data_IF_229226318121
#
_entry.id   IF_229226318121
#
_cell.length_a   1.000
_cell.length_b   1.000
_cell.length_c   1.000
_cell.angle_alpha   90.00
_cell.angle_beta   90.00
_cell.angle_gamma   90.00
#
_symmetry.space_group_name_H-M   'P 1'
#
loop_
_entity.id
_entity.type
_entity.pdbx_description
1 polymer ?
#
# COMPACT_ATOMS: atom_id res chain seq x y z
N UNK A 1 -12.49 2.55 19.22
CA UNK A 1 -12.97 1.82 18.49
C UNK A 1 -12.69 0.38 18.45
N UNK A 2 -11.58 0.23 17.39
CA UNK A 2 -11.05 -0.83 17.08
C UNK A 2 -10.72 -1.58 18.06
N UNK A 3 -10.20 -1.12 18.87
CA UNK A 3 -9.02 -1.67 20.27
C UNK A 3 -10.57 -2.00 21.41
N UNK A 4 -11.24 -0.97 21.40
CA UNK A 4 -12.14 -1.53 22.37
C UNK A 4 -13.21 -3.08 22.20
N UNK A 5 -13.28 -2.87 20.48
CA UNK A 5 -14.37 -3.94 20.16
C UNK A 5 -13.16 -5.77 20.52
N UNK A 6 -12.26 -5.26 20.38
CA UNK A 6 -11.27 -6.14 20.52
C UNK A 6 -10.79 -6.55 21.91
N UNK A 7 -10.75 -5.71 22.83
CA UNK A 7 -10.88 -5.74 23.76
C UNK A 7 -12.54 -7.09 24.64
N UNK A 8 -13.55 -6.71 24.15
CA UNK A 8 -15.14 -6.97 24.13
C UNK A 8 -15.77 -8.28 23.89
N UNK A 9 -14.05 -8.66 22.85
CA UNK A 9 -14.10 -9.87 22.01
C UNK A 9 -14.38 -11.77 22.80
N UNK A 10 -14.88 -12.57 22.52
CA UNK A 10 -14.63 -13.58 23.37
C UNK A 10 -14.32 -14.43 21.94
N UNK A 11 -13.86 -15.46 22.72
CA UNK A 11 -13.28 -17.02 21.87
C UNK A 11 -12.00 -16.97 21.34
N UNK A 12 -11.49 -17.76 20.31
CA UNK A 12 -10.05 -17.96 19.75
C UNK A 12 -10.04 -16.88 18.53
N UNK A 13 -8.52 -16.65 18.02
CA UNK A 13 -8.64 -15.83 16.91
C UNK A 13 -8.53 -17.24 15.83
N UNK A 14 -9.45 -16.90 14.69
CA UNK A 14 -9.37 -17.94 13.44
C UNK A 14 -8.11 -17.76 12.56
N UNK A 15 -8.02 -18.42 11.88
CA UNK A 15 -7.02 -18.85 10.62
C UNK A 15 -7.40 -17.94 9.43
N UNK A 16 -6.37 -16.90 9.55
CA UNK A 16 -6.55 -15.93 8.18
C UNK A 16 -6.36 -16.87 6.67
N UNK A 17 -7.15 -17.30 5.82
CA UNK A 17 -7.29 -18.05 4.84
C UNK A 17 -7.82 -17.29 3.17
N UNK A 18 -7.03 -16.36 2.96
CA UNK A 18 -7.95 -14.95 1.96
C UNK A 18 -8.05 -15.43 0.54
N UNK A 19 -7.14 -16.33 0.12
CA UNK A 19 -7.96 -17.21 -1.16
C UNK A 19 -7.11 -18.56 -1.08
N UNK A 20 -6.72 -19.74 -2.10
CA UNK A 20 -6.63 -21.07 -1.74
C UNK A 20 -5.06 -20.85 -1.75
N UNK A 21 -4.65 -21.55 -1.37
CA UNK A 21 -3.30 -22.41 -1.42
C UNK A 21 -3.23 -22.92 -2.81
N UNK A 22 -1.76 -23.17 -2.95
CA UNK A 22 -0.98 -24.49 -4.56
C UNK A 22 -2.18 -25.39 -4.61
N UNK A 23 -2.15 -26.09 -3.63
CA UNK A 23 -2.61 -27.44 -3.01
C UNK A 23 -4.12 -27.63 -3.53
N UNK A 24 -4.97 -26.34 -3.36
CA UNK A 24 -6.66 -26.56 -4.01
C UNK A 24 -6.60 -25.82 -5.78
N UNK A 25 -6.25 -27.14 -6.17
CA UNK A 25 -6.21 -26.73 -8.12
C UNK A 25 -7.14 -26.31 -8.49
N UNK A 26 -8.37 -26.95 -7.97
CA UNK A 26 -10.06 -26.58 -8.58
C UNK A 26 -9.86 -25.30 -8.23
N UNK A 27 -9.34 -23.92 -7.04
CA UNK A 27 -9.87 -23.54 -6.67
C UNK A 27 -8.89 -22.34 -7.92
N UNK A 28 -7.83 -22.60 -8.13
CA UNK A 28 -6.83 -22.09 -9.78
C UNK A 28 -7.41 -22.08 -10.62
N UNK A 29 -7.92 -23.27 -10.63
CA UNK A 29 -8.36 -23.63 -12.57
C UNK A 29 -9.14 -22.78 -13.09
N UNK A 30 -10.28 -22.45 -12.47
CA UNK A 30 -11.28 -21.32 -12.49
C UNK A 30 -11.05 -19.82 -12.95
N UNK A 31 -9.92 -19.55 -12.25
CA UNK A 31 -9.17 -18.09 -11.92
C UNK A 31 -9.44 -17.21 -13.76
N UNK A 32 -9.30 -16.27 -13.90
CA UNK A 32 -9.63 -15.64 -15.38
C UNK A 32 -8.47 -15.99 -16.31
N UNK A 33 -8.85 -16.91 -17.60
CA UNK A 33 -7.83 -17.53 -18.23
C UNK A 33 -7.01 -16.28 -19.02
N UNK A 34 -7.23 -15.47 -18.93
CA UNK A 34 -6.37 -14.06 -19.39
C UNK A 34 -5.29 -13.95 -18.32
N UNK A 35 -5.67 -13.58 -17.27
CA UNK A 35 -4.87 -13.31 -15.90
C UNK A 35 -3.66 -14.56 -15.75
N UNK A 36 -3.96 -16.02 -16.25
CA UNK A 36 -3.43 -16.80 -15.70
C UNK A 36 -2.49 -17.06 -16.84
N UNK A 37 -3.01 -16.55 -18.17
CA UNK A 37 -2.18 -17.00 -19.18
C UNK A 37 -0.99 -16.30 -19.21
N UNK A 38 -0.94 -15.00 -18.94
CA UNK A 38 -0.28 -13.85 -18.42
C UNK A 38 0.30 -13.75 -17.67
N UNK A 39 0.21 -13.75 -16.67
CA UNK A 39 0.96 -14.58 -15.75
C UNK A 39 2.08 -15.39 -15.93
N UNK A 40 1.87 -16.69 -15.99
CA UNK A 40 2.41 -17.56 -17.01
C UNK A 40 3.62 -16.83 -17.63
N UNK A 41 3.48 -15.86 -18.53
CA UNK A 41 4.18 -15.22 -19.69
C UNK A 41 5.16 -14.52 -18.89
N UNK A 42 4.70 -13.61 -17.48
CA UNK A 42 5.50 -13.12 -17.07
C UNK A 42 6.70 -13.75 -16.10
N UNK A 43 6.03 -14.65 -15.64
CA UNK A 43 6.71 -15.62 -14.17
C UNK A 43 7.81 -16.39 -15.72
N UNK A 44 7.60 -16.79 -16.68
CA UNK A 44 8.89 -17.23 -17.83
C UNK A 44 9.86 -16.21 -18.17
N UNK A 45 9.78 -14.98 -17.75
CA UNK A 45 11.03 -13.98 -17.71
C UNK A 45 11.81 -13.89 -16.70
N UNK A 46 11.58 -14.55 -15.59
CA UNK A 46 12.29 -14.92 -14.49
C UNK A 46 12.90 -16.49 -14.22
N UNK A 47 13.18 -16.97 -15.07
CA UNK A 47 13.68 -18.17 -14.85
C UNK A 47 14.84 -18.30 -15.89
N UNK A 48 15.74 -18.67 -14.50
CA UNK A 48 17.07 -18.91 -14.29
C UNK A 48 17.62 -17.43 -14.21
N UNK A 49 16.37 -16.09 -13.35
CA UNK A 49 16.64 -15.24 -12.93
C UNK A 49 17.44 -15.21 -11.98
N UNK A 50 18.62 -14.01 -12.30
CA UNK A 50 20.08 -13.76 -11.34
C UNK A 50 19.43 -12.36 -10.46
N UNK A 51 19.35 -12.79 -9.39
CA UNK A 51 18.77 -11.90 -8.07
C UNK A 51 20.31 -10.95 -8.30
N UNK A 52 19.62 -9.48 -8.21
CA UNK A 52 21.07 -8.46 -8.18
C UNK A 52 21.26 -8.40 -6.82
N UNK A 53 22.68 -7.68 -6.52
CA UNK A 53 23.48 -7.58 -5.38
C UNK A 53 22.99 -6.49 -5.05
N UNK A 54 22.89 -6.19 -3.47
CA UNK A 54 22.63 -5.43 -2.87
C UNK A 54 23.58 -5.23 -1.84
N UNK A 55 24.66 -3.90 -2.52
CA UNK A 55 25.71 -3.67 -1.97
C UNK A 55 25.83 -2.73 -0.63
N UNK A 56 26.75 -3.04 0.08
CA UNK A 56 26.99 -1.85 1.66
C UNK A 56 27.01 -0.78 0.73
N UNK A 57 27.75 -0.32 -0.33
CA UNK A 57 28.31 0.80 -1.32
C UNK A 57 26.71 1.63 -1.70
N UNK A 58 26.09 0.71 -2.22
CA UNK A 58 24.88 1.46 -2.50
C UNK A 58 23.65 1.49 -1.51
N UNK A 59 23.46 0.93 -0.60
CA UNK A 59 23.31 1.21 0.99
C UNK A 59 23.32 3.09 1.06
N UNK A 60 24.83 2.76 1.30
CA UNK A 60 25.80 4.38 1.79
C UNK A 60 25.62 5.12 1.09
N UNK A 61 25.48 5.14 -0.29
CA UNK A 61 25.43 6.04 -1.13
C UNK A 61 23.94 7.53 -0.97
N UNK A 62 22.90 6.90 0.00
CA UNK A 62 22.06 8.17 0.36
C UNK A 62 22.18 8.82 1.49
N UNK A 63 23.56 8.31 2.29
CA UNK A 63 24.17 9.47 3.01
C UNK A 63 25.33 10.34 3.00
N UNK A 64 25.84 9.30 1.68
CA UNK A 64 26.85 9.99 0.83
C UNK A 64 26.37 11.35 0.01
N UNK A 65 25.31 11.03 -1.20
CA UNK A 65 24.71 11.58 -2.05
C UNK A 65 23.57 12.39 -2.21
N UNK A 66 22.49 11.67 -1.49
CA UNK A 66 21.38 11.95 -1.34
C UNK A 66 20.64 10.84 -2.45
N UNK A 67 21.20 10.20 -3.04
CA UNK A 67 20.89 9.05 -3.77
C UNK A 67 20.49 7.95 -3.02
N UNK A 68 19.24 7.51 -3.22
CA UNK A 68 18.40 6.24 -2.60
C UNK A 68 18.01 5.22 -4.16
N UNK A 69 17.69 5.90 -5.07
CA UNK A 69 16.70 5.01 -6.17
C UNK A 69 18.22 3.67 -6.32
N UNK A 70 19.38 3.83 -6.43
CA UNK A 70 20.10 2.83 -6.81
C UNK A 70 19.93 1.45 -6.13
N UNK A 71 20.14 1.48 -5.08
CA UNK A 71 19.76 0.32 -3.76
C UNK A 71 17.86 0.05 -4.12
N UNK A 72 17.38 1.01 -4.33
CA UNK A 72 15.66 0.42 -4.43
C UNK A 72 15.31 -0.19 -5.32
N UNK A 73 16.03 0.14 -6.63
CA UNK A 73 15.55 -0.74 -7.98
C UNK A 73 15.93 -1.98 -7.63
N UNK A 74 17.13 -2.08 -6.79
CA UNK A 74 17.90 -3.26 -7.03
C UNK A 74 17.05 -4.04 -6.11
N UNK A 75 16.88 -3.65 -4.94
CA UNK A 75 16.16 -4.26 -3.32
C UNK A 75 14.40 -4.29 -4.50
N UNK A 76 13.66 -3.59 -4.47
CA UNK A 76 12.00 -3.74 -4.89
C UNK A 76 12.35 -4.89 -6.57
N UNK A 77 13.27 -5.10 -7.31
CA UNK A 77 13.19 -6.07 -8.52
C UNK A 77 13.35 -7.32 -7.70
N UNK A 78 14.27 -7.73 -6.49
CA UNK A 78 14.14 -9.36 -6.20
C UNK A 78 12.31 -9.46 -5.61
N UNK A 79 11.95 -8.31 -4.74
CA UNK A 79 10.32 -8.46 -4.83
C UNK A 79 9.45 -8.57 -5.28
N UNK A 80 9.60 -8.20 -6.82
CA UNK A 80 8.40 -8.30 -8.38
C UNK A 80 8.90 -9.51 -8.57
N UNK A 81 10.31 -10.20 -8.62
CA UNK A 81 10.63 -11.35 -9.45
C UNK A 81 10.19 -12.25 -8.30
N UNK A 82 10.45 -12.29 -6.88
CA UNK A 82 9.69 -13.39 -6.39
C UNK A 82 8.14 -13.82 -6.36
N UNK A 83 7.48 -12.22 -6.44
CA UNK A 83 6.33 -11.99 -6.46
C UNK A 83 5.68 -12.92 -7.75
N UNK A 84 6.19 -12.65 -9.09
CA UNK A 84 6.19 -13.12 -10.22
C UNK A 84 6.13 -14.11 -9.96
N UNK A 85 7.02 -15.07 -10.05
CA UNK A 85 7.33 -16.41 -9.95
C UNK A 85 6.02 -17.36 -9.09
N UNK A 86 6.02 -16.76 -7.84
CA UNK A 86 5.23 -17.36 -6.72
C UNK A 86 3.73 -17.38 -7.25
N UNK A 87 3.16 -16.56 -8.01
CA UNK A 87 1.99 -16.49 -8.46
C UNK A 87 2.19 -17.36 -9.75
N UNK A 88 2.97 -17.59 -10.49
CA UNK A 88 2.79 -18.11 -11.81
C UNK A 88 2.62 -19.72 -11.33
N UNK A 89 3.72 -20.11 -10.09
CA UNK A 89 3.57 -21.59 -9.99
C UNK A 89 2.77 -22.11 -9.22
N UNK A 90 1.80 -20.47 -8.69
CA UNK A 90 0.05 -21.43 -8.08
C UNK A 90 -0.66 -21.78 -9.09
N UNK A 91 -0.41 -20.82 -10.42
CA UNK A 91 -1.01 -21.39 -11.84
C UNK A 91 -0.70 -22.31 -12.12
N UNK A 92 0.21 -22.98 -12.42
CA UNK A 92 0.92 -23.93 -13.35
C UNK A 92 1.12 -25.17 -12.79
N UNK A 93 1.73 -24.67 -11.43
CA UNK A 93 2.35 -26.49 -10.08
C UNK A 93 2.67 -27.45 -11.07
N UNK A 94 3.71 -26.88 -11.99
CA UNK A 94 4.88 -27.96 -12.76
C UNK A 94 5.99 -28.14 -12.14
N UNK A 95 6.73 -26.82 -11.10
CA UNK A 95 7.67 -27.37 -10.28
C UNK A 95 9.09 -26.99 -11.09
N UNK A 96 8.93 -26.09 -12.43
CA UNK A 96 9.91 -25.55 -13.08
C UNK A 96 9.91 -24.36 -12.78
N UNK A 97 9.51 -23.25 -11.57
CA UNK A 97 10.35 -22.34 -11.00
C UNK A 97 10.55 -22.16 -9.92
N UNK A 98 10.14 -23.36 -8.96
CA UNK A 98 10.14 -23.75 -7.91
C UNK A 98 12.25 -23.50 -7.62
N UNK A 99 13.05 -23.56 -8.24
CA UNK A 99 14.55 -23.62 -8.30
C UNK A 99 14.50 -21.86 -8.00
N UNK A 100 13.92 -20.84 -8.93
CA UNK A 100 14.04 -19.42 -8.66
C UNK A 100 13.51 -18.87 -7.94
N UNK A 101 12.12 -19.44 -7.31
CA UNK A 101 11.60 -19.46 -5.95
C UNK A 101 12.55 -19.53 -4.76
N UNK A 102 13.05 -20.45 -4.78
CA UNK A 102 13.81 -20.82 -3.87
C UNK A 102 15.11 -20.25 -3.63
N UNK A 103 15.86 -19.36 -5.25
CA UNK A 103 17.21 -18.78 -4.92
C UNK A 103 16.40 -17.05 -4.43
N UNK A 104 15.18 -17.14 -4.65
CA UNK A 104 14.42 -15.39 -4.26
C UNK A 104 14.22 -15.45 -2.86
N UNK A 105 13.40 -16.28 -2.25
CA UNK A 105 13.90 -16.22 -0.78
C UNK A 105 14.99 -16.39 -0.07
N UNK A 106 15.59 -16.82 -0.70
CA UNK A 106 17.17 -16.88 0.17
C UNK A 106 17.72 -15.82 -0.37
N UNK A 107 17.77 -14.95 -1.22
CA UNK A 107 18.59 -13.80 -1.60
C UNK A 107 17.75 -12.67 -0.37
N UNK A 108 15.96 -12.84 -0.63
CA UNK A 108 15.55 -11.83 0.78
C UNK A 108 15.96 -11.73 1.90
N UNK A 109 16.49 -13.46 2.68
CA UNK A 109 16.32 -13.93 3.71
C UNK A 109 18.13 -13.33 4.35
N UNK A 110 18.58 -13.17 3.27
CA UNK A 110 20.04 -13.31 3.31
C UNK A 110 20.51 -11.57 3.56
N UNK A 111 19.34 -10.74 2.88
CA UNK A 111 19.61 -9.39 3.23
C UNK A 111 20.21 -8.51 4.46
N UNK A 112 20.92 -8.12 4.33
CA UNK A 112 21.59 -7.30 5.88
C UNK A 112 19.97 -6.83 6.63
N UNK A 113 19.06 -5.87 5.84
CA UNK A 113 18.05 -5.24 6.29
C UNK A 113 16.81 -5.24 5.36
N UNK A 114 15.63 -5.26 5.68
CA UNK A 114 14.30 -4.70 4.84
C UNK A 114 14.08 -3.52 4.99
N UNK A 115 14.49 -2.21 5.52
CA UNK A 115 14.17 -1.20 5.59
C UNK A 115 15.15 -0.27 4.54
N UNK A 116 14.70 0.70 3.63
CA UNK A 116 15.53 1.51 3.07
C UNK A 116 16.16 2.39 3.96
N UNK A 117 17.39 2.74 2.95
CA UNK A 117 18.27 3.15 3.43
C UNK A 117 17.93 4.93 4.00
N UNK A 118 16.64 5.39 3.24
CA UNK A 118 16.23 6.35 4.09
C UNK A 118 15.60 6.36 5.24
N UNK A 119 14.92 5.15 5.24
CA UNK A 119 14.54 4.58 6.53
C UNK A 119 15.24 4.13 7.57
N UNK A 120 17.03 4.35 7.37
CA UNK A 120 17.07 3.25 8.53
C UNK A 120 17.69 4.28 9.77
N UNK A 121 16.79 4.74 10.15
CA UNK A 121 16.52 5.75 11.92
C UNK A 121 15.84 4.72 13.07
N UNK A 122 15.94 4.66 14.22
CA UNK A 122 15.63 4.43 15.04
C UNK A 122 14.69 5.10 16.17
N UNK A 123 14.63 6.52 15.44
CA UNK A 123 13.88 7.49 16.11
C UNK A 123 13.77 8.61 14.85
N UNK A 124 12.30 9.02 14.74
CA UNK A 124 11.58 9.89 14.19
C UNK A 124 12.20 10.97 13.95
N UNK A 125 12.71 11.60 12.36
CA UNK A 125 13.17 12.83 12.30
C UNK A 125 14.55 13.19 12.99
N UNK A 126 15.52 12.18 13.01
CA UNK A 126 16.93 12.09 12.91
C UNK A 126 17.75 11.54 12.03
N UNK A 127 19.10 11.98 11.88
CA UNK A 127 19.74 11.72 10.66
C UNK A 127 19.74 10.35 10.42
N UNK A 128 19.74 9.02 9.35
CA UNK A 128 19.73 8.00 8.94
C UNK A 128 20.75 7.37 9.18
N UNK A 129 21.24 6.65 10.23
CA UNK A 129 22.65 5.54 9.78
C UNK A 129 23.23 5.46 8.72
N UNK A 130 24.45 5.45 8.09
CA UNK A 130 24.72 4.92 7.11
C UNK A 130 25.07 3.87 6.64
N UNK A 131 24.58 2.25 7.62
CA UNK A 131 24.39 1.16 7.14
C UNK A 131 23.56 0.50 8.45
N UNK A 132 22.68 -0.30 8.22
CA UNK A 132 21.85 -1.14 8.99
C UNK A 132 22.57 -1.97 10.18
N UNK A 133 22.23 -1.78 11.53
CA UNK A 133 22.46 -2.94 12.32
C UNK A 133 21.32 -4.13 12.42
N UNK A 134 21.79 -4.78 12.28
CA UNK A 134 21.11 -6.23 11.68
C UNK A 134 20.15 -6.93 13.61
N UNK A 135 21.34 -6.27 14.58
CA UNK A 135 20.93 -7.01 16.18
C UNK A 135 19.45 -5.88 16.37
N UNK A 136 19.15 -4.85 15.72
CA UNK A 136 17.70 -4.02 15.82
C UNK A 136 17.22 -3.81 14.89
N UNK A 137 16.65 -4.56 14.39
CA UNK A 137 15.58 -4.66 13.05
C UNK A 137 15.31 -3.45 13.13
N UNK A 138 14.62 -2.54 11.60
CA UNK A 138 13.67 -1.49 11.49
C UNK A 138 12.72 -1.61 11.06
N UNK A 139 11.44 -1.67 11.68
CA UNK A 139 10.19 -2.07 10.71
C UNK A 139 9.36 -0.31 10.34
N UNK A 140 10.39 -0.39 8.81
CA UNK A 140 9.78 0.73 7.76
C UNK A 140 8.63 -0.34 7.09
N UNK A 141 7.89 0.90 6.24
CA UNK A 141 7.06 0.46 5.31
C UNK A 141 7.50 -0.96 4.60
N UNK A 142 8.96 -1.12 4.47
CA UNK A 142 9.21 -2.29 3.01
C UNK A 142 9.92 -3.09 3.67
N UNK A 143 9.97 -3.41 4.99
CA UNK A 143 10.69 -4.37 5.69
C UNK A 143 9.11 -5.01 6.57
N UNK A 144 8.22 -4.08 6.65
CA UNK A 144 6.78 -4.45 6.54
C UNK A 144 6.17 -4.99 5.69
N UNK A 145 6.95 -4.88 4.13
CA UNK A 145 5.95 -5.44 3.25
C UNK A 145 6.44 -6.47 2.73
N UNK A 146 8.35 -6.49 3.15
CA UNK A 146 8.55 -7.71 2.58
C UNK A 146 8.50 -8.86 3.47
N UNK A 147 8.24 -8.82 5.41
CA UNK A 147 7.67 -9.99 5.78
C UNK A 147 6.09 -10.15 5.48
N UNK A 148 5.44 -9.14 4.80
CA UNK A 148 3.82 -9.59 4.18
C UNK A 148 4.20 -10.88 2.59
N UNK A 149 5.20 -10.13 1.79
CA UNK A 149 5.31 -11.03 0.80
C UNK A 149 6.29 -12.37 1.11
N UNK A 150 6.83 -12.21 2.07
CA UNK A 150 7.41 -13.49 2.34
C UNK A 150 6.34 -14.93 3.28
N UNK A 151 5.48 -13.87 4.40
CA UNK A 151 4.62 -14.60 5.07
C UNK A 151 3.42 -15.19 3.35
N UNK A 152 3.08 -14.38 2.63
CA UNK A 152 2.54 -15.29 1.56
C UNK A 152 3.15 -15.85 0.65
N UNK A 153 4.26 -15.55 0.35
CA UNK A 153 4.69 -16.75 -0.22
C UNK A 153 4.77 -18.01 0.16
N UNK A 154 4.63 -18.07 1.69
CA UNK A 154 5.06 -19.27 2.82
C UNK A 154 3.55 -20.00 2.70
N UNK A 155 2.59 -19.25 2.98
CA UNK A 155 1.26 -19.64 2.82
C UNK A 155 0.69 -20.03 1.69
N UNK A 156 1.13 -19.58 0.65
CA UNK A 156 0.64 -20.28 -0.97
C UNK A 156 1.40 -21.72 -1.38
N UNK A 157 2.75 -21.43 -0.95
CA UNK A 157 3.50 -22.29 -1.24
C UNK A 157 4.12 -23.87 -0.63
N UNK A 158 3.61 -23.65 0.85
CA UNK A 158 4.36 -24.23 2.08
C UNK A 158 4.98 -25.76 1.67
N UNK A 159 3.22 -26.34 1.04
CA UNK A 159 3.57 -27.91 1.18
C UNK A 159 4.66 -28.40 0.08
N UNK A 160 4.93 -27.25 -1.21
CA UNK A 160 5.83 -27.30 -2.24
C UNK A 160 7.07 -27.22 -1.70
N UNK A 161 7.42 -26.43 -0.85
CA UNK A 161 8.70 -25.84 -0.33
C UNK A 161 9.38 -26.89 0.64
N UNK A 162 8.04 -27.38 1.58
CA UNK A 162 8.90 -28.68 2.54
C UNK A 162 8.90 -29.96 1.60
N UNK A 163 8.61 -30.05 0.22
CA UNK A 163 8.60 -31.17 -0.55
C UNK A 163 10.56 -30.99 -0.80
N UNK A 164 11.14 -30.06 -1.32
CA UNK A 164 12.21 -29.97 -1.48
C UNK A 164 13.16 -30.16 -0.43
N UNK A 165 12.48 -28.88 0.61
CA UNK A 165 13.28 -29.04 1.85
C UNK A 165 12.24 -28.69 3.11
N UNK A 166 12.31 -28.73 4.70
CA UNK A 166 11.23 -28.00 5.00
C UNK A 166 11.92 -26.87 5.75
N UNK A 167 13.53 -27.22 5.62
CA UNK A 167 14.30 -25.92 6.13
C UNK A 167 14.16 -24.21 5.37
N UNK A 168 13.58 -24.46 4.17
CA UNK A 168 13.28 -23.34 2.91
C UNK A 168 11.75 -22.41 3.79
N UNK A 169 10.72 -23.28 4.18
CA UNK A 169 9.93 -22.93 4.98
C UNK A 169 10.18 -21.85 6.26
N UNK A 170 11.12 -23.20 6.84
CA UNK A 170 12.02 -22.84 8.22
C UNK A 170 12.53 -21.76 8.47
N UNK A 171 13.46 -21.30 7.24
CA UNK A 171 13.85 -20.13 7.05
C UNK A 171 13.23 -19.10 7.04
N UNK A 172 11.90 -18.77 6.10
CA UNK A 172 11.25 -18.08 5.90
C UNK A 172 10.79 -17.14 7.47
N UNK A 173 10.39 -18.47 8.74
CA UNK A 173 9.56 -18.10 9.67
C UNK A 173 10.95 -17.71 10.67
N UNK A 174 12.30 -17.76 10.19
CA UNK A 174 13.09 -17.90 11.72
C UNK A 174 13.45 -16.04 11.14
N UNK A 175 13.75 -15.63 9.97
CA UNK A 175 13.60 -14.35 9.10
C UNK A 175 12.47 -13.43 9.94
N UNK A 176 11.09 -13.89 9.43
CA UNK A 176 10.04 -13.23 10.24
C UNK A 176 9.63 -12.64 11.47
N UNK A 177 10.34 -14.04 12.59
CA UNK A 177 10.11 -13.65 13.98
C UNK A 177 11.32 -12.90 13.93
N UNK A 178 12.64 -12.71 13.32
CA UNK A 178 13.36 -12.50 13.97
C UNK A 178 13.50 -10.91 13.89
N UNK A 179 12.93 -10.52 12.70
CA UNK A 179 13.17 -9.25 11.93
C UNK A 179 11.84 -8.48 11.81
N UNK A 180 10.48 -9.18 12.43
CA UNK A 180 9.12 -8.52 12.31
C UNK A 180 8.40 -9.05 13.86
N UNK A 181 7.76 -10.00 13.93
CA UNK A 181 7.44 -10.05 15.17
C UNK A 181 7.60 -9.87 16.31
N UNK A 182 9.03 -10.22 16.58
CA UNK A 182 9.49 -9.87 17.77
C UNK A 182 10.22 -8.13 17.80
N UNK A 183 10.52 -7.55 17.06
CA UNK A 183 10.41 -6.21 17.05
C UNK A 183 9.39 -5.26 17.21
N UNK A 184 8.55 -5.99 16.22
CA UNK A 184 6.91 -5.40 16.46
C UNK A 184 6.30 -5.41 17.74
N UNK A 185 6.65 -6.35 18.99
CA UNK A 185 6.14 -7.29 19.92
C UNK A 185 7.03 -6.24 21.08
N UNK A 186 7.91 -6.27 21.10
CA UNK A 186 9.31 -5.17 21.60
C UNK A 186 9.80 -4.27 22.17
N UNK A 187 9.70 -3.56 20.74
CA UNK A 187 10.08 -1.91 20.67
C UNK A 187 8.60 -1.10 19.97
N UNK A 188 8.68 0.14 20.45
CA UNK A 188 7.82 0.90 19.79
C UNK A 188 8.48 1.85 18.65
N UNK A 189 7.50 1.87 17.48
CA UNK A 189 8.00 2.39 16.13
C UNK A 189 6.99 3.63 15.98
N UNK A 190 7.36 4.36 15.82
CA UNK A 190 6.18 5.97 15.86
C UNK A 190 5.41 5.49 15.08
N UNK A 191 5.10 4.84 13.82
CA UNK A 191 4.25 5.16 13.82
C UNK A 191 3.10 3.77 13.84
N UNK A 192 3.45 3.06 14.94
CA UNK A 192 2.41 3.00 15.57
C UNK A 192 1.34 3.58 16.52
N UNK A 193 2.05 4.36 16.79
CA UNK A 193 1.06 5.52 17.75
C UNK A 193 1.27 5.33 19.11
N UNK A 194 0.98 6.72 19.78
CA UNK A 194 0.81 6.50 21.45
C UNK A 194 0.26 7.65 21.56
N UNK A 195 -1.11 8.21 21.02
CA UNK A 195 -1.77 8.90 21.20
C UNK A 195 -1.39 10.59 21.08
N UNK A 196 -0.25 10.78 21.04
CA UNK A 196 0.15 11.88 21.24
C UNK A 196 1.10 12.51 20.07
N UNK A 197 2.02 11.89 19.28
CA UNK A 197 2.69 11.97 17.77
C UNK A 197 1.26 11.91 16.68
N UNK A 198 1.60 12.96 15.76
CA UNK A 198 0.19 12.77 14.46
C UNK A 198 1.11 11.36 13.54
N UNK A 199 -0.26 10.56 13.22
CA UNK A 199 -0.24 9.39 12.16
C UNK A 199 -0.34 10.04 10.84
N UNK A 200 0.06 9.58 10.29
CA UNK A 200 -0.15 8.87 8.55
C UNK A 200 0.00 7.89 7.80
N UNK A 201 -0.34 7.12 6.76
CA UNK A 201 -0.15 6.38 5.94
C UNK A 201 0.70 5.29 6.43
N UNK A 202 2.27 5.39 7.16
CA UNK A 202 2.96 4.25 7.40
C UNK A 202 2.27 3.55 8.42
N UNK A 203 0.84 4.14 9.35
CA UNK A 203 1.11 2.87 10.60
C UNK A 203 -0.21 1.95 10.01
N UNK A 204 -0.54 2.74 9.09
CA UNK A 204 -2.01 1.64 8.46
C UNK A 204 -1.28 0.65 7.89
N UNK A 205 -0.14 1.06 6.77
CA UNK A 205 0.46 0.27 5.53
C UNK A 205 1.39 -0.57 6.63
N UNK A 206 2.15 0.03 7.30
CA UNK A 206 2.88 -1.06 8.29
C UNK A 206 1.82 -2.18 8.66
N UNK A 207 0.71 -2.06 9.58
CA UNK A 207 -0.25 -2.45 9.94
C UNK A 207 -0.48 -3.89 9.51
N UNK A 208 -1.06 -3.72 8.20
CA UNK A 208 -1.32 -4.57 7.70
C UNK A 208 -0.60 -5.85 6.89
N UNK A 209 0.66 -5.16 6.80
CA UNK A 209 1.14 -6.17 6.00
C UNK A 209 2.39 -7.13 7.53
N UNK A 210 2.07 -6.46 9.06
CA UNK A 210 2.65 -6.78 10.07
C UNK A 210 0.95 -8.36 10.40
N UNK A 211 0.60 -7.66 10.23
CA UNK A 211 -1.10 -8.74 10.08
C UNK A 211 -0.56 -9.89 9.15
N UNK A 212 -0.63 -9.18 7.69
CA UNK A 212 -0.36 -10.69 6.74
C UNK A 212 0.88 -11.47 7.42
N UNK A 213 1.92 -11.21 7.64
CA UNK A 213 3.05 -11.96 7.94
C UNK A 213 2.49 -12.47 9.06
N UNK A 214 2.17 -12.50 10.20
CA UNK A 214 1.73 -13.15 11.32
C UNK A 214 0.39 -14.29 10.89
N UNK A 215 -0.44 -13.95 10.57
CA UNK A 215 -1.71 -14.87 10.26
C UNK A 215 -1.53 -15.41 8.96
N UNK A 216 -0.49 -15.14 7.93
CA UNK A 216 -0.51 -16.12 7.00
C UNK A 216 0.20 -17.33 7.85
N UNK A 217 1.38 -17.22 8.33
CA UNK A 217 2.16 -18.17 8.96
C UNK A 217 1.94 -19.01 10.49
N UNK A 218 2.25 -19.92 10.63
CA UNK A 218 1.93 -20.91 11.65
C UNK A 218 2.51 -20.21 12.78
N UNK A 219 1.82 -18.97 13.09
CA UNK A 219 2.33 -18.14 14.59
C UNK A 219 1.63 -18.48 15.97
N UNK A 220 2.14 -18.52 16.88
CA UNK A 220 1.75 -19.57 17.75
C UNK A 220 0.94 -18.08 18.39
N UNK A 221 -0.29 -18.81 19.24
CA UNK A 221 -1.50 -18.32 19.43
C UNK A 221 -1.61 -16.62 20.39
N UNK A 222 -0.61 -16.71 21.17
CA UNK A 222 -0.11 -15.92 22.34
C UNK A 222 0.49 -14.13 21.40
N UNK A 223 0.87 -15.08 20.55
CA UNK A 223 1.67 -13.81 19.47
C UNK A 223 0.72 -13.10 18.68
N UNK A 224 -0.34 -13.78 18.08
CA UNK A 224 -1.42 -13.20 17.19
C UNK A 224 -2.44 -12.81 17.97
N UNK A 225 -2.49 -13.16 19.43
CA UNK A 225 -3.65 -11.87 20.11
C UNK A 225 -2.93 -10.58 20.30
N UNK A 226 -1.59 -10.82 21.02
CA UNK A 226 -0.50 -9.64 21.25
C UNK A 226 -0.64 -9.08 19.83
N UNK A 227 -0.24 -8.93 18.86
CA UNK A 227 -0.19 -8.38 17.59
C UNK A 227 -1.57 -7.83 16.97
N UNK A 228 -2.68 -9.06 17.25
CA UNK A 228 -4.13 -8.19 16.79
C UNK A 228 -4.18 -7.21 17.48
N UNK A 229 -4.22 -7.07 18.73
CA UNK A 229 -4.49 -6.11 20.08
C UNK A 229 -3.75 -5.16 19.96
N UNK A 230 -2.54 -4.75 19.45
CA UNK A 230 -1.65 -3.40 19.01
C UNK A 230 -2.12 -3.09 17.89
N UNK A 231 -2.48 -4.09 16.89
CA UNK A 231 -2.92 -3.40 15.34
C UNK A 231 -3.97 -2.24 15.45
N UNK A 232 -5.31 -3.15 16.29
CA UNK A 232 -6.17 -2.29 16.76
C UNK A 232 -6.11 -1.08 17.38
N UNK A 233 -5.14 -1.16 17.98
CA UNK A 233 -5.13 0.03 19.03
C UNK A 233 -4.12 0.77 17.81
N UNK A 234 -3.23 0.99 17.27
CA UNK A 234 -2.54 1.69 16.17
C UNK A 234 -3.43 2.00 14.76
N UNK A 235 -4.70 1.60 15.01
CA UNK A 235 -6.08 1.65 13.73
C UNK A 235 -6.60 2.95 14.39
N UNK A 236 -6.72 2.94 16.13
CA UNK A 236 -7.90 3.85 16.69
C UNK A 236 -6.76 5.14 16.59
N UNK A 237 -5.47 5.05 16.87
CA UNK A 237 -4.48 6.17 16.36
C UNK A 237 -4.63 6.73 14.91
N UNK A 238 -4.47 5.96 13.73
CA UNK A 238 -4.60 6.66 11.98
C UNK A 238 -5.77 6.91 12.04
N UNK A 239 -7.38 6.24 12.17
CA UNK A 239 -8.49 7.01 12.27
C UNK A 239 -8.76 8.44 13.27
N UNK A 240 -7.56 8.74 14.29
CA UNK A 240 -8.06 10.16 14.83
C UNK A 240 -7.31 11.46 14.10
N UNK A 241 -6.87 10.87 13.42
CA UNK A 241 -6.03 12.40 12.39
C UNK A 241 -6.66 12.27 11.49
N UNK A 242 -8.06 11.30 10.68
CA UNK A 242 -8.95 11.65 9.34
C UNK A 242 -9.77 12.40 9.78
N UNK A 243 -10.29 13.20 9.15
CA UNK A 243 -11.73 13.86 9.36
C UNK A 243 -13.23 12.83 9.09
N UNK A 244 -13.86 13.21 9.85
CA UNK A 244 -14.86 12.79 9.45
C UNK A 244 -15.63 12.61 7.87
N UNK A 245 -14.84 13.70 7.74
CA UNK A 245 -15.82 13.76 5.77
C UNK A 245 -14.26 12.82 5.31
N UNK A 246 -13.65 11.91 5.78
CA UNK A 246 -12.71 11.09 5.29
C UNK A 246 -11.50 11.16 4.05
N UNK A 247 -11.78 12.66 3.83
CA UNK A 247 -10.26 13.20 3.10
C UNK A 247 -9.47 12.41 3.40
N UNK A 248 -8.17 11.77 2.67
CA UNK A 248 -6.78 11.69 2.74
C UNK A 248 -6.34 12.61 2.27
N UNK A 249 -5.75 13.17 3.43
CA UNK A 249 -5.11 14.70 3.65
C UNK A 249 -3.20 14.40 2.78
N UNK A 250 -3.15 13.31 2.46
CA UNK A 250 -1.51 13.65 1.77
C UNK A 250 -1.98 12.82 0.36
N UNK A 251 -3.04 13.02 -0.29
CA UNK A 251 -3.65 12.98 -1.56
C UNK A 251 -3.96 11.49 -1.93
N UNK A 252 -4.37 11.59 -3.12
CA UNK A 252 -4.76 10.58 -4.34
C UNK A 252 -3.81 9.60 -4.38
N UNK A 253 -2.29 10.31 -4.22
CA UNK A 253 -1.18 8.81 -4.41
C UNK A 253 -0.95 7.97 -3.34
N UNK A 254 -1.23 8.71 -2.06
CA UNK A 254 -0.98 8.30 -0.65
C UNK A 254 -2.27 7.46 -0.28
N UNK A 255 -3.71 7.94 -0.70
CA UNK A 255 -4.59 6.92 -0.42
C UNK A 255 -4.50 5.60 -1.13
N UNK A 256 -4.14 5.21 -1.67
CA UNK A 256 -3.26 3.62 -2.25
C UNK A 256 -2.50 3.17 -0.69
N UNK A 257 -1.88 3.51 -0.43
CA UNK A 257 -1.20 3.18 1.23
C UNK A 257 -1.49 3.85 2.42
N UNK A 258 -2.84 4.31 2.49
CA UNK A 258 -3.61 4.78 3.73
C UNK A 258 -5.08 4.04 3.49
N UNK A 259 -5.84 4.31 3.10
CA UNK A 259 -7.44 4.05 3.09
C UNK A 259 -7.61 3.12 2.63
N UNK A 260 -7.00 2.30 1.55
CA UNK A 260 -6.77 0.90 0.47
C UNK A 260 -5.87 0.00 2.05
N UNK A 261 -4.53 0.38 2.30
CA UNK A 261 -4.78 0.09 3.62
C UNK A 261 -5.40 -0.72 4.97
N UNK A 262 -5.87 0.28 5.21
CA UNK A 262 -7.20 0.32 6.59
C UNK A 262 -7.83 -0.91 5.72
N UNK A 263 -8.34 -0.37 4.87
CA UNK A 263 -9.81 -1.75 4.13
C UNK A 263 -9.00 -3.20 4.15
N UNK A 264 -7.51 -3.13 4.22
CA UNK A 264 -6.96 -4.66 4.12
C UNK A 264 -7.10 -4.99 5.64
N UNK A 265 -6.58 -4.24 6.31
CA UNK A 265 -6.70 -4.46 8.16
C UNK A 265 -7.84 -5.09 8.80
N UNK A 266 -9.18 -4.10 8.26
CA UNK A 266 -10.54 -4.22 8.47
C UNK A 266 -10.65 -5.73 7.92
N UNK A 267 -10.61 -5.87 6.59
CA UNK A 267 -10.76 -7.56 5.86
C UNK A 267 -10.10 -8.48 6.98
N UNK A 268 -8.74 -8.49 7.58
CA UNK A 268 -7.97 -9.46 8.27
C UNK A 268 -8.86 -9.62 9.20
N UNK A 269 -8.75 -8.49 10.16
CA UNK A 269 -9.42 -8.16 11.58
C UNK A 269 -10.67 -9.05 11.16
N UNK A 270 -11.85 -9.01 10.77
CA UNK A 270 -12.64 -9.92 9.85
C UNK A 270 -12.71 -10.88 10.08
N UNK A 271 -11.69 -11.65 9.21
CA UNK A 271 -11.40 -12.96 8.50
C UNK A 271 -11.10 -13.54 10.09
N UNK A 272 -10.57 -12.83 10.90
CA UNK A 272 -9.80 -13.67 12.33
C UNK A 272 -10.71 -13.32 13.39
N UNK A 273 -11.23 -13.11 13.23
CA UNK A 273 -12.78 -12.48 14.50
C UNK A 273 -14.19 -13.11 13.82
N UNK A 274 -14.50 -13.72 12.88
CA UNK A 274 -15.62 -14.03 12.58
C UNK A 274 -16.65 -12.53 11.88
N UNK A 275 -16.20 -11.65 11.56
CA UNK A 275 -16.67 -10.97 11.27
C UNK A 275 -17.30 -9.68 12.34
N UNK A 276 -16.59 -9.02 13.77
CA UNK A 276 -16.58 -8.34 14.49
C UNK A 276 -16.38 -7.04 14.08
N UNK A 277 -15.60 -7.06 13.64
CA UNK A 277 -15.77 -5.44 12.73
C UNK A 277 -16.45 -5.01 11.52
N UNK A 278 -17.37 -6.34 11.18
CA UNK A 278 -18.17 -5.83 9.86
C UNK A 278 -19.17 -4.33 9.89
N UNK A 279 -19.74 -4.30 11.16
CA UNK A 279 -20.49 -3.02 11.15
C UNK A 279 -19.65 -1.87 10.98
N UNK A 280 -18.51 -2.05 11.08
CA UNK A 280 -17.60 -0.80 10.68
C UNK A 280 -17.78 0.17 9.41
N UNK A 281 -18.21 -1.00 8.67
CA UNK A 281 -18.22 -0.56 7.10
C UNK A 281 -19.57 0.52 7.03
N UNK A 282 -20.62 0.58 8.08
CA UNK A 282 -21.81 1.44 7.72
C UNK A 282 -21.03 2.78 8.52
N UNK A 283 -20.27 2.65 9.62
CA UNK A 283 -20.02 3.83 10.13
C UNK A 283 -19.62 5.43 8.41
N UNK A 284 -19.46 6.35 8.89
CA UNK A 284 -20.03 7.70 8.11
C UNK A 284 -18.23 7.98 7.29
N UNK A 285 -17.36 7.69 8.34
CA UNK A 285 -16.27 8.21 8.27
C UNK A 285 -15.76 6.77 7.55
N UNK A 286 -15.93 5.93 7.63
CA UNK A 286 -15.20 4.79 6.78
C UNK A 286 -15.41 4.47 5.50
N UNK A 287 -17.29 5.01 5.42
CA UNK A 287 -17.45 5.10 4.01
C UNK A 287 -17.13 6.36 3.24
N UNK A 288 -16.62 7.40 3.80
CA UNK A 288 -16.29 8.76 3.39
C UNK A 288 -14.67 8.79 2.48
N UNK A 289 -14.10 7.74 4.11
CA UNK A 289 -12.37 7.14 3.59
C UNK A 289 -12.91 6.54 2.17
N UNK A 290 -13.62 5.42 2.54
CA UNK A 290 -13.46 4.35 0.81
C UNK A 290 -14.10 5.60 -0.28
N UNK A 291 -14.98 6.47 -0.32
CA UNK A 291 -15.11 7.33 -1.42
C UNK A 291 -14.09 7.98 -2.16
N UNK A 292 -13.83 8.82 -1.30
CA UNK A 292 -12.34 9.98 -1.40
C UNK A 292 -11.57 10.16 -2.71
N UNK A 293 -11.76 8.30 -3.31
CA UNK A 293 -10.36 8.49 -4.48
C UNK A 293 -11.42 8.77 -5.77
N UNK A 294 -13.01 7.99 -5.88
CA UNK A 294 -13.86 8.52 -6.61
C UNK A 294 -14.47 10.08 -6.83
N UNK A 295 -14.44 10.51 -5.41
CA UNK A 295 -14.59 12.31 -5.46
C UNK A 295 -12.97 13.21 -6.17
N UNK A 296 -12.07 12.37 -6.06
CA UNK A 296 -10.97 13.21 -6.55
C UNK A 296 -10.52 12.46 -7.58
N UNK A 297 -10.83 11.76 -8.27
CA UNK A 297 -10.84 11.77 -9.57
C UNK A 297 -11.46 12.63 -11.02
N UNK A 298 -10.87 12.60 -11.67
CA UNK A 298 -11.20 14.27 -12.68
C UNK A 298 -11.61 12.99 -14.01
N UNK A 299 -10.70 12.51 -14.85
CA UNK A 299 -11.15 11.51 -15.78
C UNK A 299 -10.53 11.20 -16.17
N UNK A 300 -9.93 9.80 -16.70
CA UNK A 300 -9.35 8.76 -17.12
C UNK A 300 -8.27 8.05 -16.02
N UNK A 301 -6.68 8.51 -15.99
CA UNK A 301 -5.85 8.36 -15.06
C UNK A 301 -5.56 9.62 -14.50
N UNK A 302 -6.48 10.72 -14.44
CA UNK A 302 -6.09 11.78 -13.85
C UNK A 302 -6.49 11.81 -12.67
N UNK A 303 -6.10 12.41 -11.28
CA UNK A 303 -6.63 12.88 -10.20
C UNK A 303 -6.28 14.44 -9.84
N UNK A 304 -7.22 14.71 -8.93
CA UNK A 304 -7.23 15.65 -8.38
C UNK A 304 -5.95 15.96 -7.66
N UNK A 305 -4.37 16.69 -7.55
CA UNK A 305 -3.30 16.57 -7.34
C UNK A 305 -2.76 17.47 -6.46
N UNK A 306 -2.93 17.61 -4.81
CA UNK A 306 -2.03 18.53 -3.84
C UNK A 306 -1.40 17.24 -3.03
N UNK A 307 -0.31 17.91 -2.31
CA UNK A 307 0.75 17.57 -1.24
C UNK A 307 1.29 16.56 -2.42
N UNK A 308 2.42 15.88 -1.94
CA UNK A 308 3.26 14.94 -2.64
C UNK A 308 2.49 13.89 -3.38
N UNK A 309 1.97 14.51 -4.47
CA UNK A 309 1.04 13.76 -5.11
C UNK A 309 1.27 13.89 -6.76
N UNK A 310 1.52 13.05 -7.75
CA UNK A 310 1.45 13.05 -9.02
C UNK A 310 -0.46 13.39 -9.49
N UNK A 311 -0.34 14.11 -10.53
CA UNK A 311 -1.76 13.97 -11.01
C UNK A 311 -2.08 12.79 -11.41
N UNK A 312 -1.09 11.93 -11.71
CA UNK A 312 -1.38 10.22 -12.65
C UNK A 312 -0.97 9.37 -11.19
N UNK A 313 -1.79 9.31 -10.14
CA UNK A 313 -1.71 8.67 -8.74
C UNK A 313 -1.69 7.30 -9.16
N UNK A 314 -1.84 6.49 -9.95
CA UNK A 314 -2.49 4.93 -10.57
C UNK A 314 -3.80 4.91 -10.66
N UNK A 315 -4.06 4.19 -11.64
CA UNK A 315 -5.29 3.69 -12.03
C UNK A 315 -5.96 2.49 -10.74
N UNK A 316 -7.34 3.08 -10.38
CA UNK A 316 -8.32 2.10 -9.57
C UNK A 316 -8.35 0.51 -9.87
N UNK A 317 -8.42 -0.22 -9.17
CA UNK A 317 -8.59 -1.59 -9.33
C UNK A 317 -9.05 -2.39 -8.35
N UNK A 318 -8.55 -3.18 -8.26
CA UNK A 318 -9.67 -4.75 -7.05
C UNK A 318 -9.67 -4.15 -5.90
N UNK A 319 -8.57 -3.71 -5.25
CA UNK A 319 -8.95 -3.07 -3.60
C UNK A 319 -10.00 -1.73 -3.55
N UNK A 320 -9.95 -1.13 -4.68
CA UNK A 320 -11.17 0.28 -4.61
C UNK A 320 -12.41 -0.53 -4.70
N UNK A 321 -12.71 -1.44 -6.00
CA UNK A 321 -13.61 -2.52 -5.97
C UNK A 321 -14.42 -2.77 -4.93
N UNK A 322 -13.36 -3.51 -3.97
CA UNK A 322 -13.79 -4.59 -2.56
C UNK A 322 -13.83 -3.46 -1.64
N UNK A 323 -13.19 -2.23 -1.43
CA UNK A 323 -13.75 -1.44 -0.15
C UNK A 323 -14.98 -0.86 -0.85
N UNK A 324 -15.42 -0.48 -1.86
CA UNK A 324 -16.70 0.36 -2.26
C UNK A 324 -17.76 -1.10 -1.84
N UNK A 325 -17.83 -2.20 -2.52
CA UNK A 325 -18.34 -3.49 -2.07
C UNK A 325 -18.78 -3.25 -0.32
N UNK A 326 -17.86 -3.28 0.28
CA UNK A 326 -17.98 -3.51 1.64
C UNK A 326 -19.22 -2.31 1.94
N UNK A 327 -18.79 -1.02 1.87
CA UNK A 327 -19.10 0.41 1.89
C UNK A 327 -20.62 0.29 0.90
N UNK A 328 -21.09 -0.65 0.26
CA UNK A 328 -22.13 -0.61 -0.48
C UNK A 328 -22.16 0.84 -1.32
N UNK A 329 -21.15 0.97 -1.61
CA UNK A 329 -21.06 2.50 -3.03
C UNK A 329 -20.89 1.75 -4.89
N UNK A 330 -22.39 1.81 -5.00
CA UNK A 330 -21.86 1.24 -6.19
C UNK A 330 -21.32 1.89 -7.64
N UNK A 331 -21.72 3.27 -7.16
CA UNK A 331 -21.08 4.32 -8.26
C UNK A 331 -19.66 3.58 -8.29
N UNK A 332 -18.78 3.94 -6.95
CA UNK A 332 -17.41 3.49 -6.64
C UNK A 332 -16.96 2.17 -7.32
N UNK A 333 -17.82 0.92 -7.32
CA UNK A 333 -17.88 -0.06 -8.00
C UNK A 333 -17.29 -0.10 -9.37
N UNK A 334 -18.54 0.64 -9.64
CA UNK A 334 -18.45 0.85 -11.32
C UNK A 334 -17.26 1.90 -12.09
N UNK A 335 -16.58 2.68 -11.12
CA UNK A 335 -15.78 3.47 -11.85
C UNK A 335 -14.53 2.93 -11.06
N UNK A 336 -14.20 2.20 -10.03
CA UNK A 336 -12.78 0.72 -9.85
C UNK A 336 -13.20 -0.08 -11.24
N UNK A 337 -13.74 -0.72 -11.53
CA UNK A 337 -14.26 -1.47 -12.45
C UNK A 337 -14.20 -1.43 -14.01
N UNK A 338 -14.48 0.57 -14.18
CA UNK A 338 -14.57 0.74 -16.04
C UNK A 338 -12.70 1.04 -15.84
N UNK A 339 -12.01 1.80 -14.79
CA UNK A 339 -10.60 2.22 -14.53
C UNK A 339 -9.50 0.95 -14.20
N UNK A 340 -10.12 -0.27 -14.04
CA UNK A 340 -9.58 -1.17 -13.99
C UNK A 340 -9.21 -1.69 -15.49
N UNK A 341 -10.23 -1.69 -16.49
CA UNK A 341 -10.08 -2.02 -17.71
C UNK A 341 -9.13 -1.05 -18.83
N UNK A 342 -9.44 0.10 -18.48
CA UNK A 342 -8.46 0.72 -18.78
C UNK A 342 -7.47 1.30 -18.53
N UNK A 343 -6.93 0.26 -17.87
CA UNK A 343 -5.31 0.08 -17.09
C UNK A 343 -4.39 -1.05 -18.00
N UNK A 344 -5.42 -2.31 -18.99
CA UNK A 344 -4.97 -3.03 -19.55
C UNK A 344 -4.42 -3.95 -19.00
N UNK A 345 -3.15 -4.36 -19.13
CA UNK A 345 -1.91 -5.51 -18.60
C UNK A 345 -1.46 -4.76 -16.98
N UNK A 346 -1.33 -3.90 -17.19
CA UNK A 346 -0.83 -3.15 -16.35
C UNK A 346 -1.73 -2.93 -15.13
N UNK A 347 -2.95 -2.83 -14.76
CA UNK A 347 -4.15 -3.45 -13.73
C UNK A 347 -4.28 -4.74 -13.55
N UNK A 348 -4.02 -5.89 -14.94
CA UNK A 348 -4.52 -7.38 -14.52
C UNK A 348 -3.34 -7.88 -13.74
N UNK A 349 -1.70 -7.19 -13.99
CA UNK A 349 -0.82 -8.17 -13.31
C UNK A 349 -0.48 -7.47 -12.44
N UNK A 350 -0.72 -6.18 -12.56
CA UNK A 350 0.48 -5.55 -11.38
C UNK A 350 1.89 -5.41 -11.52
N UNK A 351 2.40 -5.54 -12.41
CA UNK A 351 4.16 -6.28 -12.36
C UNK A 351 4.75 -5.41 -11.67
N UNK A 352 4.58 -4.18 -11.57
CA UNK A 352 5.26 -3.09 -10.82
C UNK A 352 5.22 -2.96 -9.05
N UNK A 353 3.80 -3.65 -8.82
CA UNK A 353 3.50 -3.86 -7.58
C UNK A 353 4.45 -4.90 -7.27
N UNK A 354 5.14 -4.37 -5.20
CA UNK A 354 5.60 -5.45 -4.60
C UNK A 354 4.97 -6.17 -4.44
N UNK A 355 3.94 -6.07 -3.82
CA UNK A 355 3.14 -6.43 -2.42
C UNK A 355 2.03 -7.68 -3.39
N UNK A 356 3.00 -8.96 -2.99
CA UNK A 356 2.36 -10.01 -3.66
C UNK A 356 1.36 -10.57 -3.41
N UNK A 357 0.41 -10.43 -1.96
CA UNK A 357 -1.19 -10.10 -1.59
C UNK A 357 -2.11 -9.29 -2.35
N UNK A 358 -1.39 -8.29 -2.70
CA UNK A 358 -2.67 -7.20 -3.74
C UNK A 358 -2.13 -8.30 -5.36
N UNK A 359 -1.30 -8.99 -5.44
CA UNK A 359 -0.91 -9.19 -6.99
C UNK A 359 -2.23 -10.48 -6.85
N UNK A 360 -1.90 -11.18 -6.02
CA UNK A 360 -3.14 -12.34 -5.43
C UNK A 360 -4.41 -12.28 -5.67
N UNK A 361 -4.99 -10.80 -4.33
CA UNK A 361 -6.44 -10.52 -4.80
C UNK A 361 -6.76 -9.91 -6.00
N UNK A 362 -5.76 -9.24 -6.98
CA UNK A 362 -5.53 -8.86 -8.47
C UNK A 362 -6.31 -10.14 -9.35
N UNK A 363 -5.67 -11.66 -9.18
CA UNK A 363 -5.93 -12.67 -9.81
C UNK A 363 -7.52 -13.36 -9.30
N UNK A 364 -7.43 -13.40 -8.11
CA UNK A 364 -9.17 -13.79 -7.43
C UNK A 364 -10.36 -12.99 -8.09
N UNK A 365 -10.25 -12.01 -8.35
CA UNK A 365 -11.14 -10.78 -8.53
C UNK A 365 -11.35 -10.33 -9.96
N UNK A 366 -10.27 -10.58 -10.75
CA UNK A 366 -10.03 -10.44 -12.00
C UNK A 366 -11.51 -10.32 -12.81
N UNK A 367 -11.74 -11.44 -12.90
CA UNK A 367 -13.05 -12.18 -13.78
C UNK A 367 -14.41 -11.27 -12.60
N UNK A 368 -14.75 -11.11 -11.57
CA UNK A 368 -15.45 -10.37 -11.07
C UNK A 368 -15.83 -9.44 -11.50
N UNK A 369 -14.70 -8.43 -11.47
CA UNK A 369 -14.52 -6.69 -11.69
C UNK A 369 -14.78 -6.83 -13.54
N UNK A 370 -14.52 -7.55 -14.59
CA UNK A 370 -15.29 -7.79 -15.71
C UNK A 370 -16.31 -7.47 -15.88
N UNK A 371 -16.97 -8.95 -15.67
CA UNK A 371 -18.19 -9.17 -15.39
C UNK A 371 -19.19 -7.96 -14.69
N UNK A 372 -18.74 -7.40 -13.45
CA UNK A 372 -19.13 -6.08 -13.04
C UNK A 372 -19.44 -4.85 -14.51
N UNK A 373 -17.87 -4.90 -15.04
CA UNK A 373 -18.24 -3.67 -15.80
C UNK A 373 -18.88 -4.19 -16.79
N UNK A 374 -18.74 -5.07 -17.11
CA UNK A 374 -19.89 -5.53 -18.50
C UNK A 374 -21.52 -5.04 -18.31
N UNK A 375 -21.58 -5.84 -16.64
CA UNK A 375 -22.97 -5.56 -16.88
C UNK A 375 -23.57 -4.15 -15.56
N UNK A 376 -23.01 -3.22 -16.25
CA UNK A 376 -23.34 -2.29 -15.55
C UNK A 376 -22.91 -1.07 -16.72
N UNK A 377 -23.72 -0.17 -17.32
CA UNK A 377 -23.69 0.31 -18.21
C UNK A 377 -24.59 1.96 -17.86
N UNK A 378 -24.59 2.52 -16.83
CA UNK A 378 -24.62 3.26 -15.99
C UNK A 378 -23.18 4.29 -16.11
N UNK A 379 -23.95 5.84 -16.16
CA UNK A 379 -22.31 7.22 -16.10
C UNK A 379 -22.08 6.91 -14.86
N UNK A 380 -20.56 6.83 -14.61
CA UNK A 380 -19.95 7.24 -13.43
C UNK A 380 -20.29 9.02 -12.95
N UNK A 381 -20.91 9.32 -11.26
CA UNK A 381 -21.20 10.59 -11.44
C UNK A 381 -20.30 10.72 -10.36
N UNK A 382 -19.12 11.99 -10.67
CA UNK A 382 -18.59 12.82 -9.60
C UNK A 382 -19.18 13.77 -9.08
N UNK A 383 -19.09 13.91 -8.07
CA UNK A 383 -19.99 14.73 -7.11
C UNK A 383 -19.42 16.23 -6.66
N UNK A 384 -19.79 17.28 -6.72
CA UNK A 384 -19.05 18.46 -6.12
C UNK A 384 -18.90 18.22 -4.49
N UNK A 385 -17.51 18.26 -4.15
CA UNK A 385 -17.34 17.61 -2.66
C UNK A 385 -16.52 18.98 -2.28
N UNK A 386 -16.33 19.41 -0.58
CA UNK A 386 -16.11 19.93 0.48
C UNK A 386 -15.70 19.45 1.73
N UNK A 387 -13.85 18.83 1.42
CA UNK A 387 -13.87 18.17 2.58
C UNK A 387 -13.01 18.98 3.53
N UNK A 388 -13.87 19.41 4.68
CA UNK A 388 -13.73 20.85 5.86
C UNK A 388 -12.28 20.23 6.61
N UNK A 389 -12.04 19.08 6.75
CA UNK A 389 -11.26 18.43 7.53
C UNK A 389 -9.40 18.90 6.92
N UNK A 390 -9.05 18.94 6.00
CA UNK A 390 -8.34 19.69 4.69
C UNK A 390 -8.21 20.69 3.95
N UNK A 391 -9.51 21.50 4.16
CA UNK A 391 -10.09 21.96 2.95
C UNK A 391 -9.94 21.73 1.73
N UNK A 392 -10.23 21.00 1.34
CA UNK A 392 -9.94 20.77 -0.09
C UNK A 392 -11.44 21.05 -1.13
N UNK A 393 -11.90 21.46 -1.92
CA UNK A 393 -12.89 21.88 -3.06
C UNK A 393 -12.40 21.07 -4.29
N UNK A 394 -13.97 20.71 -4.54
CA UNK A 394 -13.81 20.37 -6.19
C UNK A 394 -14.90 20.73 -6.46
N UNK A 395 -15.22 21.36 -7.74
CA UNK A 395 -16.61 21.86 -8.27
C UNK A 395 -16.12 21.36 -9.80
N UNK A 396 -17.61 20.51 -10.22
CA UNK A 396 -17.62 19.90 -12.10
C UNK A 396 -18.90 20.74 -12.45
N UNK A 397 -18.65 20.70 -13.66
CA UNK A 397 -19.87 20.26 -14.86
C UNK A 397 -19.23 19.61 -15.80
N UNK A 398 -20.06 19.11 -16.84
CA UNK A 398 -19.43 18.39 -17.86
C UNK A 398 -18.66 18.98 -18.70
N UNK A 399 -17.58 20.43 -18.96
CA UNK A 399 -16.83 20.59 -19.26
C UNK A 399 -15.42 21.08 -18.17
N UNK A 400 -15.91 21.56 -17.05
CA UNK A 400 -14.88 21.80 -16.35
C UNK A 400 -14.80 21.05 -15.00
N UNK A 401 -13.53 20.74 -14.40
CA UNK A 401 -13.19 20.39 -12.98
C UNK A 401 -12.38 21.75 -12.12
N UNK A 402 -12.82 22.59 -11.13
CA UNK A 402 -11.71 23.14 -10.26
C UNK A 402 -11.66 22.48 -9.11
N UNK A 403 -10.35 22.13 -9.07
CA UNK A 403 -9.68 21.96 -7.46
C UNK A 403 -9.42 23.02 -6.55
N UNK A 404 -9.58 23.62 -5.41
CA UNK A 404 -8.97 24.19 -4.83
C UNK A 404 -8.99 23.81 -3.36
N UNK A 405 -7.54 24.05 -3.21
CA UNK A 405 -7.02 23.84 -1.62
C UNK A 405 -7.39 25.13 -0.84
N UNK A 406 -7.81 25.22 0.57
CA UNK A 406 -8.39 26.44 1.26
C UNK A 406 -8.24 25.89 2.66
N UNK A 407 -7.27 24.54 2.80
CA UNK A 407 -6.87 24.67 4.46
C UNK A 407 -5.72 25.12 4.54
N UNK A 408 -4.80 24.69 5.45
CA UNK A 408 -3.50 25.06 6.04
C UNK A 408 -2.29 24.11 5.39
N UNK A 409 -1.19 24.97 5.42
CA UNK A 409 0.21 23.97 4.90
C UNK A 409 0.69 23.14 6.41
N UNK A 410 -0.29 22.73 6.86
CA UNK A 410 0.31 21.95 8.46
C UNK A 410 -0.05 19.95 8.00
N UNK A 411 -0.41 19.64 7.04
CA UNK A 411 -0.97 18.62 6.34
C UNK A 411 0.75 17.67 5.97
N UNK A 412 0.35 16.37 6.14
CA UNK A 412 1.35 15.74 6.30
C UNK A 412 1.45 15.27 4.57
N UNK A 413 3.20 15.13 4.38
CA UNK A 413 3.28 15.02 2.96
C UNK A 413 3.06 16.82 2.10
N UNK A 414 2.56 17.79 2.45
CA UNK A 414 2.00 18.94 2.38
C UNK A 414 3.29 19.71 1.34
N UNK A 415 2.84 21.06 0.74
CA UNK A 415 3.46 22.28 -0.01
C UNK A 415 3.36 23.61 0.67
N UNK A 416 3.77 24.22 0.21
CA UNK A 416 3.02 25.95 0.55
C UNK A 416 2.31 26.56 -0.41
N UNK A 417 0.93 25.50 -0.14
CA UNK A 417 -0.18 25.39 -1.10
C UNK A 417 -1.20 26.25 -0.75
N UNK A 418 -1.37 26.76 -0.08
CA UNK A 418 -2.89 27.32 0.28
C UNK A 418 -3.29 28.42 -0.03
N UNK A 419 -4.29 27.88 -0.69
CA UNK A 419 -5.45 28.83 -1.97
C UNK A 419 -4.89 28.78 -3.05
N UNK A 420 -4.20 27.51 -3.25
CA UNK A 420 -4.08 27.07 -5.06
C UNK A 420 -5.07 26.33 -5.51
N UNK A 421 -5.20 26.05 -6.97
CA UNK A 421 -6.19 25.52 -7.46
C UNK A 421 -5.75 24.95 -9.02
N UNK A 422 -6.08 24.17 -9.53
CA UNK A 422 -6.16 23.37 -10.77
C UNK A 422 -7.91 23.52 -11.43
N UNK A 423 -7.26 23.59 -12.63
CA UNK A 423 -8.21 23.27 -13.64
C UNK A 423 -8.09 22.31 -14.45
N UNK A 424 -9.38 21.89 -14.85
CA UNK A 424 -9.19 20.86 -16.03
C UNK A 424 -10.44 21.00 -17.15
N UNK A 425 -10.31 21.03 -18.01
CA UNK A 425 -11.34 20.79 -19.21
C UNK A 425 -11.27 19.99 -20.24
N UNK A 426 -12.69 19.33 -20.53
CA UNK A 426 -13.10 18.20 -20.92
C UNK A 426 -12.16 16.93 -20.58
N UNK A 427 -11.73 17.19 -19.03
CA UNK A 427 -11.19 15.81 -18.54
C UNK A 427 -9.65 16.09 -18.91
N UNK A 428 -8.92 17.40 -19.34
CA UNK A 428 -7.81 17.23 -19.72
C UNK A 428 -6.85 18.41 -18.79
N UNK A 429 -5.66 18.29 -18.58
CA UNK A 429 -4.68 19.89 -17.42
C UNK A 429 -5.21 20.76 -18.40
N UNK A 430 -5.74 21.77 -17.63
CA UNK A 430 -5.44 23.28 -18.02
C UNK A 430 -4.73 24.21 -17.27
N UNK A 431 -5.32 24.22 -15.91
CA UNK A 431 -4.28 25.22 -15.08
C UNK A 431 -3.80 23.79 -13.94
N UNK A 432 -2.69 23.54 -13.93
CA UNK A 432 -1.91 22.79 -13.04
C UNK A 432 -0.96 22.73 -11.74
N UNK A 433 -1.18 21.81 -11.29
CA UNK A 433 -0.23 21.36 -10.47
C UNK A 433 0.78 20.53 -10.45
N UNK A 434 2.13 21.11 -10.88
CA UNK A 434 3.26 20.07 -11.11
C UNK A 434 3.28 18.37 -10.00
N UNK A 435 3.11 18.72 -8.79
CA UNK A 435 3.60 17.94 -8.11
C UNK A 435 4.61 17.47 -7.38
N UNK A 436 5.18 16.41 -7.13
CA UNK A 436 6.36 16.74 -6.18
C UNK A 436 7.57 15.71 -7.31
N UNK A 437 8.47 16.44 -6.87
CA UNK A 437 9.95 15.61 -7.53
C UNK A 437 10.04 14.64 -7.22
N UNK A 438 11.29 14.00 -7.61
CA UNK A 438 12.06 12.89 -6.97
C UNK A 438 12.66 12.99 -5.56
N UNK A 439 12.06 12.04 -4.71
CA UNK A 439 12.74 12.07 -2.99
C UNK A 439 14.09 11.51 -3.24
N UNK A 440 14.62 12.84 -2.70
CA UNK A 440 16.14 13.10 -1.85
C UNK A 440 16.29 13.50 -0.02
N UNK A 441 17.32 13.62 0.05
CA UNK A 441 17.32 13.59 1.52
C UNK A 441 16.96 14.73 2.11
N UNK A 442 16.87 15.83 0.94
CA UNK A 442 16.48 17.15 1.37
C UNK A 442 14.81 17.24 1.55
N UNK A 443 14.24 16.25 1.23
CA UNK A 443 12.69 15.82 0.90
C UNK A 443 12.35 15.37 2.42
N UNK A 444 12.92 14.76 3.14
CA UNK A 444 12.78 14.70 4.86
C UNK A 444 13.35 15.09 5.66
N UNK A 445 13.71 16.83 5.70
CA UNK A 445 14.46 17.50 6.23
C UNK A 445 13.69 18.91 6.37
N UNK A 446 14.33 19.97 7.47
CA UNK A 446 14.23 20.72 7.54
C UNK A 446 14.40 22.00 6.75
N UNK A 447 14.81 21.45 5.38
CA UNK A 447 15.25 22.02 4.27
C UNK A 447 14.36 21.69 2.92
N UNK A 448 12.99 20.89 3.34
CA UNK A 448 12.21 20.32 2.46
C UNK A 448 11.40 22.35 1.94
N UNK A 449 11.21 23.00 2.44
CA UNK A 449 10.58 23.94 1.82
C UNK A 449 12.07 25.22 0.75
N UNK A 450 12.98 24.66 0.61
CA UNK A 450 14.02 25.36 -0.32
C UNK A 450 13.83 24.21 -1.38
N UNK A 451 13.01 23.03 -1.33
CA UNK A 451 12.82 22.66 -2.97
C UNK A 451 11.73 23.23 -3.71
N UNK A 452 11.59 23.42 -4.93
CA UNK A 452 11.22 24.39 -5.89
C UNK A 452 9.55 23.73 -5.62
N UNK A 453 9.44 22.66 -5.85
CA UNK A 453 8.12 22.24 -5.98
C UNK A 453 7.34 22.05 -4.57
N UNK A 454 7.69 22.34 -3.42
CA UNK A 454 7.48 23.13 -2.32
C UNK A 454 6.77 24.52 -2.04
N UNK A 455 7.14 24.99 -2.78
CA UNK A 455 7.46 26.53 -2.71
C UNK A 455 6.35 27.36 -3.38
N UNK A 456 5.39 28.38 -2.59
CA UNK A 456 3.89 28.59 -3.10
C UNK A 456 4.32 29.09 -4.58
N UNK A 457 5.42 29.95 -4.94
CA UNK A 457 5.41 30.65 -6.18
C UNK A 457 5.63 29.60 -7.83
N UNK A 458 5.72 28.42 -7.05
CA UNK A 458 5.59 27.73 -8.05
C UNK A 458 3.84 26.30 -8.40
N UNK A 459 3.25 27.32 -7.52
CA UNK A 459 1.57 26.74 -7.25
C UNK A 459 1.32 28.15 -7.63
N UNK A 460 -0.27 27.72 -7.94
CA UNK A 460 -1.30 28.82 -8.74
C UNK A 460 -1.65 30.30 -7.84
N UNK A 461 -0.49 30.57 -7.09
CA UNK A 461 -0.37 31.42 -6.11
C UNK A 461 0.44 32.82 -6.65
N UNK A 462 -0.35 33.81 -5.51
CA UNK A 462 0.96 35.32 -5.94
C UNK A 462 2.06 35.02 -5.12
N UNK A 463 2.83 35.56 -5.18
CA UNK A 463 3.91 36.25 -4.50
C UNK A 463 3.73 37.75 -4.11
N UNK A 464 3.92 37.40 -2.51
CA UNK A 464 2.86 39.12 -2.09
C UNK A 464 4.68 40.08 -2.02
N UNK A 465 4.71 41.08 -2.14
CA UNK A 465 5.70 41.75 -1.52
C UNK A 465 7.38 40.74 -1.77
N UNK A 466 7.37 40.01 -2.43
CA UNK A 466 8.64 39.69 -2.72
C UNK A 466 8.76 38.64 -1.40
N UNK A 467 7.54 37.91 -0.45
CA UNK A 467 7.61 36.98 0.16
C UNK A 467 6.50 35.76 -0.17
N UNK A 468 6.96 34.67 -0.32
CA UNK A 468 6.26 33.12 -0.56
C UNK A 468 5.41 33.05 1.31
N UNK A 469 4.26 32.23 1.17
CA UNK A 469 3.78 31.64 2.22
C UNK A 469 4.94 30.53 3.30
#
# INVERSE_FOLDING_TARGET
>A
MFHEIALNRTGKLFSYKPCASISDRQSWDVLCKEWRQESIKLGEQYLHYSYPVLSATDYMDFTRTGNRTRFEDRFFARRRALSSLVLTECVEDKGRFMDDIINGIFAICEESCWQLPAHNTYVRDTPQLLLPDMSAPVLDLFACETGAILGTAWYLLKERLDTVSPFISSRILYELKHRIFTPYLEKHFWWMGDGTQPMNNWTIWCTQNVLLSVFLTDSDPSLREKVFLKACQSVDYFLAEYGEDGCCDEGAQYYRHAGLCLFHVMEILNSITDNAFLHLYDAPKIRNIASYILNVHINDKYYVNFADCSPIAGRAGVREFLFARRTHNTNMMLFAARDYLAGGMDTLLMSAENNLYYRLLNGYTAAQIRQYADSHQETVSHPDVYYKSVGLFVARDDTLCLAVKAGDNADSHNHNDTGSFTVYKNGLPLIIDVGVESYTQKTFSPRRYEIWTMQSAYHNLPTINDIMQ
#
